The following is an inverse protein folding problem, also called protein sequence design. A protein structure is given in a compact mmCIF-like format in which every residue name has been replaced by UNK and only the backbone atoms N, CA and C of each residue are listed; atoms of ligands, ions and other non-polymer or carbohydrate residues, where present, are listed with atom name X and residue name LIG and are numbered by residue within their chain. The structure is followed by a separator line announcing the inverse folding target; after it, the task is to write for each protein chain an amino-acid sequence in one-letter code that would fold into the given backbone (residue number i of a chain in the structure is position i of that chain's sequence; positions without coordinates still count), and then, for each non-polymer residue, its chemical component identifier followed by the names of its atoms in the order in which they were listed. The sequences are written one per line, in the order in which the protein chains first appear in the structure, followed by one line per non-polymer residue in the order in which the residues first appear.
data_IF_408648553157
#
_entry.id   IF_408648553157
#
_cell.length_a   1.000
_cell.length_b   1.000
_cell.length_c   1.000
_cell.angle_alpha   90.00
_cell.angle_beta   90.00
_cell.angle_gamma   90.00
#
_symmetry.space_group_name_H-M   'P 1'
#
loop_
_entity.id
_entity.type
_entity.pdbx_description
1 polymer ?
#
# COMPACT_ATOMS: atom_id res chain seq x y z
N UNK A 1 -4.45 -7.81 1.69
CA UNK A 1 -3.34 -8.28 1.49
C UNK A 1 -3.05 -8.66 3.03
N UNK A 2 -2.14 -9.63 3.36
CA UNK A 2 -1.42 -9.81 4.56
C UNK A 2 -0.64 -9.65 5.06
N UNK A 3 -0.06 -9.33 5.92
CA UNK A 3 1.52 -8.80 6.64
C UNK A 3 1.31 -9.54 7.66
N UNK A 4 2.58 -10.59 7.97
CA UNK A 4 2.94 -11.17 9.56
C UNK A 4 4.23 -10.74 9.77
N UNK A 5 4.70 -9.88 11.17
CA UNK A 5 5.91 -9.51 11.19
C UNK A 5 6.39 -10.43 13.06
N UNK A 6 7.54 -11.01 12.93
CA UNK A 6 7.31 -11.79 14.22
C UNK A 6 9.11 -11.45 13.99
N UNK A 7 9.75 -10.39 15.34
CA UNK A 7 11.02 -9.41 15.38
C UNK A 7 11.31 -9.49 16.46
N UNK A 8 12.52 -9.38 17.44
CA UNK A 8 12.66 -9.10 19.04
C UNK A 8 12.32 -7.61 18.93
N UNK A 9 11.66 -7.44 18.46
CA UNK A 9 11.04 -5.25 18.50
C UNK A 9 9.62 -5.78 18.83
N UNK A 10 9.02 -7.00 18.93
CA UNK A 10 7.73 -7.31 18.99
C UNK A 10 7.68 -8.22 19.90
N UNK A 11 9.52 -8.41 20.46
CA UNK A 11 9.22 -9.38 22.15
C UNK A 11 8.87 -11.51 21.65
N UNK A 12 9.32 -11.42 19.93
CA UNK A 12 8.68 -12.82 19.44
C UNK A 12 7.55 -12.96 19.41
N UNK A 13 6.37 -11.94 19.93
CA UNK A 13 5.05 -12.07 19.43
C UNK A 13 5.10 -11.63 17.63
N UNK A 14 4.23 -12.52 17.52
CA UNK A 14 3.35 -12.73 16.21
C UNK A 14 2.66 -11.21 16.20
N UNK A 15 3.10 -10.52 15.23
CA UNK A 15 1.76 -9.66 14.47
C UNK A 15 1.24 -10.02 13.03
N UNK A 16 -0.19 -10.11 13.20
CA UNK A 16 -0.54 -10.46 11.85
C UNK A 16 -1.96 -9.26 11.69
N UNK A 17 -1.49 -8.51 10.39
CA UNK A 17 -2.38 -7.41 9.78
C UNK A 17 -3.04 -8.12 8.96
N UNK A 18 -4.22 -7.78 8.64
CA UNK A 18 -5.05 -8.38 7.42
C UNK A 18 -6.16 -7.48 7.19
N UNK A 19 -5.68 -6.49 5.65
CA UNK A 19 -5.98 -5.17 5.34
C UNK A 19 -7.34 -6.12 4.14
N UNK A 20 -8.45 -5.88 3.88
CA UNK A 20 -9.36 -6.10 2.74
C UNK A 20 -9.02 -5.03 1.84
N UNK A 21 -8.59 -5.11 0.60
CA UNK A 21 -8.49 -4.23 -0.26
C UNK A 21 -9.55 -3.70 -1.31
N UNK A 22 -10.90 -3.96 -0.93
CA UNK A 22 -11.73 -4.01 -1.48
C UNK A 22 -12.43 -2.96 -0.34
N UNK A 23 -12.88 -3.45 1.11
CA UNK A 23 -13.25 -2.67 1.84
C UNK A 23 -13.14 -1.69 3.03
N UNK A 24 -11.45 -1.91 2.85
CA UNK A 24 -10.64 -1.23 3.22
C UNK A 24 -10.62 -2.01 4.77
N UNK A 25 -11.43 -2.61 5.12
CA UNK A 25 -11.50 -3.11 6.31
C UNK A 25 -10.16 -3.55 6.97
N UNK A 26 -9.04 -3.19 8.00
CA UNK A 26 -8.06 -3.59 8.92
C UNK A 26 -8.36 -4.23 10.14
N UNK A 27 -7.94 -5.84 10.12
CA UNK A 27 -7.85 -6.69 10.77
C UNK A 27 -6.29 -6.61 11.53
N UNK A 28 -6.30 -6.82 13.24
CA UNK A 28 -5.27 -6.87 13.58
C UNK A 28 -5.26 -7.71 14.67
N UNK A 29 -4.12 -9.20 14.77
CA UNK A 29 -3.70 -10.07 15.19
C UNK A 29 -2.75 -10.01 16.20
N UNK A 30 -2.93 -10.17 17.54
CA UNK A 30 -1.23 -10.62 18.25
C UNK A 30 -0.89 -11.88 18.81
N UNK A 31 -0.29 -13.11 18.37
CA UNK A 31 -0.04 -14.16 18.35
C UNK A 31 -1.43 -15.17 18.61
N UNK A 32 -2.34 -14.85 17.17
CA UNK A 32 -3.41 -15.19 16.65
C UNK A 32 -4.94 -14.55 17.30
N UNK A 33 -4.19 -13.79 18.43
CA UNK A 33 -5.45 -13.24 19.41
C UNK A 33 -6.38 -12.11 18.16
N UNK A 34 -7.78 -11.71 17.88
CA UNK A 34 -8.14 -10.61 17.26
C UNK A 34 -8.08 -9.36 18.10
N UNK A 35 -7.67 -7.80 17.76
CA UNK A 35 -8.13 -7.20 18.77
C UNK A 35 -8.94 -6.43 18.37
N UNK A 36 -9.71 -5.89 19.31
CA UNK A 36 -10.04 -4.43 19.24
C UNK A 36 -10.58 -3.50 18.30
N UNK A 37 -10.92 -3.24 17.29
CA UNK A 37 -10.66 -2.23 16.65
C UNK A 37 -11.82 -0.98 17.50
N UNK A 38 -10.90 0.05 17.94
CA UNK A 38 -11.35 1.37 18.77
C UNK A 38 -11.67 2.63 17.49
N UNK A 39 -11.27 2.62 16.69
CA UNK A 39 -10.87 3.55 15.38
C UNK A 39 -10.31 3.65 14.02
N UNK A 40 -10.00 4.23 13.12
CA UNK A 40 -9.61 3.39 11.88
C UNK A 40 -8.52 3.39 12.24
N UNK A 41 -7.71 3.31 13.14
CA UNK A 41 -6.16 3.24 13.04
C UNK A 41 -5.85 3.13 14.50
N UNK A 42 -6.71 2.61 15.22
CA UNK A 42 -6.58 2.17 16.77
C UNK A 42 -7.24 1.25 17.19
N UNK A 43 -6.64 0.74 17.84
CA UNK A 43 -6.88 -1.14 18.09
C UNK A 43 -6.39 -1.03 19.89
N UNK A 44 -7.58 -1.80 20.42
CA UNK A 44 -6.81 -2.45 22.03
C UNK A 44 -6.62 -3.41 21.64
N UNK A 45 -6.27 -4.08 22.88
CA UNK A 45 -6.51 -5.70 23.39
C UNK A 45 -6.06 -5.46 25.10
N UNK A 46 -6.65 -6.71 25.74
CA UNK A 46 -6.15 -6.70 26.68
C UNK A 46 -4.68 -7.43 27.51
N UNK A 47 -3.91 -7.20 28.19
CA UNK A 47 -2.84 -7.76 28.07
C UNK A 47 -2.69 -9.13 29.01
N UNK A 48 -1.50 -9.80 28.99
CA UNK A 48 -1.87 -11.13 30.01
C UNK A 48 -2.12 -10.59 31.58
N UNK A 49 -1.95 -9.80 31.42
CA UNK A 49 -2.32 -9.05 32.95
C UNK A 49 -3.78 -8.14 32.74
N UNK A 50 -4.54 -8.15 32.50
CA UNK A 50 -5.78 -8.01 32.36
C UNK A 50 -5.74 -6.03 31.96
N UNK A 51 -4.83 -5.60 31.99
CA UNK A 51 -4.71 -4.44 31.32
C UNK A 51 -4.63 -3.55 30.11
N UNK A 52 -5.92 -2.83 29.95
CA UNK A 52 -5.57 -2.70 28.25
C UNK A 52 -4.87 -1.36 27.70
N UNK A 53 -4.35 -2.25 26.57
CA UNK A 53 -2.87 -1.62 26.05
C UNK A 53 -4.04 -1.02 24.66
N UNK A 54 -2.72 -0.04 24.10
CA UNK A 54 -3.37 0.63 23.00
C UNK A 54 -2.23 0.67 22.01
N UNK A 55 -2.91 0.25 20.64
CA UNK A 55 -2.17 -0.07 19.34
C UNK A 55 -2.38 1.28 18.54
N UNK A 56 -1.39 1.88 18.02
CA UNK A 56 -2.31 2.68 16.98
C UNK A 56 -1.11 2.81 15.97
N UNK A 57 -1.93 2.45 14.57
CA UNK A 57 -1.33 2.31 13.33
C UNK A 57 -0.73 3.77 12.62
N UNK A 58 0.66 3.88 12.35
CA UNK A 58 0.74 5.21 11.78
C UNK A 58 1.29 5.07 10.12
N UNK A 59 1.10 5.92 9.24
CA UNK A 59 1.54 6.06 7.69
C UNK A 59 0.47 5.56 7.01
N UNK A 60 0.68 5.06 5.64
CA UNK A 60 0.23 4.59 4.31
C UNK A 60 0.78 2.91 4.18
N UNK A 61 -0.58 2.26 3.24
CA UNK A 61 0.09 0.95 2.55
C UNK A 61 1.35 1.41 1.27
N UNK A 62 0.93 3.04 0.57
CA UNK A 62 2.22 3.69 -0.05
C UNK A 62 2.99 4.28 0.53
N UNK A 63 3.13 4.78 1.81
CA UNK A 63 4.45 5.46 2.30
C UNK A 63 5.24 4.52 3.21
N UNK A 64 4.63 3.53 3.90
CA UNK A 64 5.12 2.80 4.45
C UNK A 64 4.08 3.03 5.92
N UNK A 65 4.12 1.55 6.86
CA UNK A 65 3.17 1.13 8.36
C UNK A 65 3.93 0.78 8.96
N UNK A 66 3.65 1.96 10.10
CA UNK A 66 4.39 1.67 11.33
C UNK A 66 3.19 1.36 12.73
N UNK A 67 3.63 0.42 13.52
CA UNK A 67 2.68 0.48 14.50
C UNK A 67 3.46 0.86 15.72
N UNK A 68 2.82 1.43 16.24
CA UNK A 68 3.36 2.07 17.85
C UNK A 68 2.19 1.45 18.73
N UNK A 69 3.31 0.92 19.82
CA UNK A 69 3.06 -0.03 21.19
C UNK A 69 3.76 0.43 22.23
N UNK A 70 2.87 0.65 23.39
CA UNK A 70 4.11 0.69 24.65
C UNK A 70 5.00 1.69 24.85
N UNK A 71 4.90 3.03 23.84
CA UNK A 71 6.04 3.74 23.88
C UNK A 71 6.78 3.03 22.58
N UNK A 72 7.01 2.17 22.24
CA UNK A 72 7.79 1.97 20.79
C UNK A 72 6.94 1.54 19.80
N UNK A 73 8.02 1.97 18.56
CA UNK A 73 7.85 2.11 17.25
C UNK A 73 8.06 0.92 16.58
N UNK A 74 7.19 -0.09 15.90
CA UNK A 74 7.52 -1.49 15.70
C UNK A 74 7.19 -1.17 13.66
N UNK A 75 8.67 -1.33 12.62
CA UNK A 75 8.26 -1.07 11.34
C UNK A 75 7.60 -2.08 10.79
N UNK A 76 5.99 -2.46 10.71
CA UNK A 76 5.25 -3.69 9.36
C UNK A 76 6.13 -3.61 7.84
N UNK A 77 5.81 -2.13 7.71
CA UNK A 77 6.21 -1.85 5.98
C UNK A 77 6.98 -1.02 6.40
N UNK A 78 8.70 -0.97 5.44
CA UNK A 78 9.47 -0.41 5.13
C UNK A 78 8.94 1.32 4.62
N UNK A 79 9.37 2.53 5.53
CA UNK A 79 8.98 3.62 4.67
C UNK A 79 9.89 3.60 3.66
N UNK A 80 9.48 4.51 2.32
CA UNK A 80 9.60 4.53 1.08
C UNK A 80 10.90 5.69 0.76
N UNK A 81 12.02 5.65 0.42
CA UNK A 81 12.67 6.91 0.29
C UNK A 81 12.02 8.05 -0.48
N UNK A 82 12.43 9.67 -0.03
CA UNK A 82 11.30 10.58 -0.72
C UNK A 82 11.86 10.29 -2.33
N UNK A 83 13.03 10.16 -2.43
CA UNK A 83 13.48 9.42 -4.08
C UNK A 83 12.27 7.99 -4.56
N UNK A 84 12.04 7.00 -3.59
CA UNK A 84 11.25 5.86 -3.97
C UNK A 84 9.47 6.75 -4.43
N UNK A 85 9.39 7.55 -3.32
CA UNK A 85 8.07 8.23 -3.20
C UNK A 85 7.73 8.75 -4.68
N UNK A 86 8.44 9.93 -4.93
CA UNK A 86 8.21 10.94 -6.30
C UNK A 86 8.19 9.45 -7.81
N UNK A 87 8.96 8.54 -7.37
CA UNK A 87 9.23 7.55 -9.09
C UNK A 87 8.10 6.61 -8.50
N UNK A 88 7.18 6.11 -7.23
CA UNK A 88 5.99 5.59 -7.31
C UNK A 88 5.22 7.05 -7.87
N UNK A 89 4.75 7.67 -8.15
CA UNK A 89 4.16 8.58 -8.77
C UNK A 89 4.23 8.70 -9.99
N UNK A 90 4.85 8.18 -10.44
CA UNK A 90 5.22 8.73 -12.37
C UNK A 90 3.82 7.84 -13.36
N UNK A 91 3.48 7.12 -12.52
CA UNK A 91 2.42 6.31 -13.26
C UNK A 91 0.99 7.37 -12.99
N UNK A 92 0.86 8.25 -12.20
CA UNK A 92 -0.41 9.72 -12.43
C UNK A 92 -0.37 10.11 -13.53
N UNK A 93 1.22 10.21 -14.32
CA UNK A 93 1.24 11.32 -15.53
C UNK A 93 0.01 10.78 -16.52
N UNK A 94 -0.11 9.70 -16.11
CA UNK A 94 -1.32 9.46 -17.39
C UNK A 94 -2.71 9.95 -17.57
N UNK A 95 -2.92 10.17 -16.21
CA UNK A 95 -4.00 10.62 -15.70
C UNK A 95 -4.29 11.60 -16.35
N UNK A 96 -3.13 12.91 -16.68
CA UNK A 96 -3.25 14.11 -17.92
C UNK A 96 -3.56 13.75 -19.00
N UNK A 97 -2.79 12.23 -19.79
CA UNK A 97 -3.53 12.14 -21.04
C UNK A 97 -4.55 11.41 -21.35
N UNK A 98 -4.85 10.95 -19.99
CA UNK A 98 -6.37 10.48 -19.87
C UNK A 98 -7.70 11.58 -19.73
N UNK A 99 -7.38 12.70 -19.31
CA UNK A 99 -8.28 13.40 -19.40
C UNK A 99 -8.52 14.47 -20.45
N UNK A 100 -7.79 14.46 -21.59
CA UNK A 100 -8.59 14.95 -23.17
C UNK A 100 -9.25 14.08 -23.35
N UNK A 101 -9.28 12.47 -22.94
CA UNK A 101 -10.57 11.89 -23.53
C UNK A 101 -11.99 11.60 -23.00
N UNK A 102 -12.18 12.78 -22.02
CA UNK A 102 -12.97 13.51 -21.04
C UNK A 102 -13.09 12.72 -19.93
N UNK A 103 -14.44 12.69 -19.21
CA UNK A 103 -14.64 11.53 -18.01
C UNK A 103 -14.09 10.18 -17.86
N UNK A 104 -14.71 9.81 -19.02
CA UNK A 104 -14.23 8.05 -19.39
C UNK A 104 -12.74 7.97 -19.61
N UNK A 105 -11.91 8.89 -20.27
CA UNK A 105 -10.28 8.46 -20.69
C UNK A 105 -9.45 8.72 -18.76
N UNK A 106 -10.29 10.01 -18.38
CA UNK A 106 -10.20 9.95 -16.87
C UNK A 106 -9.99 9.21 -15.73
N UNK A 107 -10.88 8.58 -16.07
CA UNK A 107 -11.19 7.50 -14.75
C UNK A 107 -10.51 6.01 -15.31
N UNK A 108 -10.97 5.54 -16.50
CA UNK A 108 -9.59 4.63 -16.88
C UNK A 108 -8.09 5.22 -16.37
N UNK A 109 -7.45 5.98 -16.66
CA UNK A 109 -6.33 6.51 -16.71
C UNK A 109 -6.26 6.28 -14.95
N UNK A 110 -6.97 7.17 -14.31
CA UNK A 110 -6.51 6.48 -13.28
C UNK A 110 -6.81 5.74 -12.30
N UNK A 111 -7.96 4.68 -12.87
CA UNK A 111 -7.65 3.05 -11.77
C UNK A 111 -6.55 2.62 -12.65
N UNK A 112 -6.00 2.78 -13.68
CA UNK A 112 -4.36 2.10 -14.49
C UNK A 112 -3.36 2.83 -13.17
N UNK A 113 -3.18 3.92 -13.43
CA UNK A 113 -2.44 4.45 -12.62
C UNK A 113 -2.35 4.66 -11.09
N UNK A 114 -3.65 4.08 -9.94
CA UNK A 114 -3.52 3.68 -8.82
C UNK A 114 -3.05 2.06 -8.72
N UNK A 115 -3.54 1.48 -9.44
CA UNK A 115 -2.49 -0.06 -10.04
C UNK A 115 -0.71 -0.14 -9.94
N UNK A 116 -0.76 0.51 -11.18
CA UNK A 116 0.69 1.07 -11.05
C UNK A 116 1.42 1.70 -10.01
N UNK A 117 1.14 2.52 -9.54
CA UNK A 117 1.25 3.08 -7.85
C UNK A 117 1.80 1.58 -6.71
N UNK A 118 0.49 0.84 -6.93
CA UNK A 118 0.51 0.20 -5.68
C UNK A 118 1.85 -0.89 -6.57
N UNK A 119 1.41 -1.77 -7.47
CA UNK A 119 2.65 -2.83 -8.16
C UNK A 119 4.04 -2.16 -7.54
N UNK A 120 4.43 -0.72 -8.21
CA UNK A 120 5.76 -0.08 -8.04
C UNK A 120 5.87 -0.13 -7.00
N UNK A 121 4.80 0.58 -5.72
CA UNK A 121 5.34 0.57 -4.33
C UNK A 121 5.69 -0.65 -3.63
N UNK A 122 5.35 -1.89 -4.00
CA UNK A 122 5.33 -3.38 -3.44
C UNK A 122 7.02 -3.40 -4.04
N UNK A 123 7.35 -3.32 -5.23
CA UNK A 123 8.54 -3.86 -5.68
C UNK A 123 9.61 -2.90 -5.51
N UNK A 124 9.99 -1.46 -4.85
CA UNK A 124 10.33 -0.89 -4.18
C UNK A 124 11.31 -1.14 -3.36
N UNK A 125 10.20 -1.81 -2.72
CA UNK A 125 10.56 -2.29 -1.02
C UNK A 125 11.36 -3.69 -1.10
N UNK A 126 11.41 -4.48 -2.55
CA UNK A 126 11.87 -6.05 -2.51
C UNK A 126 13.30 -5.53 -2.72
N UNK A 127 13.65 -4.18 -3.64
CA UNK A 127 14.85 -4.14 -4.48
C UNK A 127 15.69 -3.08 -3.79
N UNK A 128 16.98 -3.26 -3.73
CA UNK A 128 18.20 -2.37 -3.02
C UNK A 128 18.57 -1.14 -4.41
N UNK A 129 18.80 -2.04 -5.07
CA UNK A 129 19.44 -1.60 -6.70
C UNK A 129 18.69 -0.36 -7.57
N UNK A 130 19.57 0.42 -7.48
CA UNK A 130 18.64 2.25 -8.11
C UNK A 130 18.64 1.66 -9.24
N UNK A 131 19.65 0.94 -10.00
CA UNK A 131 18.88 1.12 -11.37
C UNK A 131 17.86 0.51 -11.87
N UNK A 132 17.92 -0.83 -10.88
CA UNK A 132 16.94 -1.79 -10.93
C UNK A 132 15.54 -1.64 -11.04
N UNK A 133 15.30 -0.47 -9.93
CA UNK A 133 13.85 0.03 -9.51
C UNK A 133 13.88 0.87 -10.73
N UNK A 134 14.78 1.69 -11.07
CA UNK A 134 14.67 2.40 -12.66
C UNK A 134 13.90 1.90 -13.50
N UNK A 135 14.43 0.64 -14.07
CA UNK A 135 13.99 0.08 -15.05
C UNK A 135 13.10 -0.48 -14.93
N UNK A 136 12.41 -1.64 -14.08
CA UNK A 136 11.37 -1.86 -13.45
C UNK A 136 10.38 -0.70 -13.46
N UNK A 137 10.22 0.19 -13.10
CA UNK A 137 9.16 1.02 -13.24
C UNK A 137 8.90 1.84 -14.54
N UNK A 138 10.19 2.01 -15.28
CA UNK A 138 9.52 2.24 -16.90
C UNK A 138 9.23 1.42 -17.46
N UNK A 139 9.50 -0.03 -16.91
CA UNK A 139 8.84 -1.19 -17.63
C UNK A 139 6.91 -0.96 -17.28
N UNK A 140 6.78 -1.15 -15.77
CA UNK A 140 5.79 -0.94 -15.72
C UNK A 140 4.56 0.11 -16.05
N UNK A 141 5.28 1.82 -16.07
CA UNK A 141 4.56 2.51 -16.62
C UNK A 141 4.19 2.20 -18.48
N UNK A 142 5.44 2.06 -19.03
CA UNK A 142 5.05 1.36 -20.39
C UNK A 142 3.98 0.30 -20.52
N UNK A 143 3.74 -0.78 -19.78
CA UNK A 143 2.50 -1.86 -20.24
C UNK A 143 1.10 -1.28 -19.51
N UNK A 144 1.27 -0.39 -18.12
CA UNK A 144 -0.01 0.27 -18.10
C UNK A 144 -0.23 1.42 -18.73
N UNK A 145 0.48 1.87 -19.71
CA UNK A 145 0.34 2.38 -20.85
C UNK A 145 -0.64 2.13 -21.86
N UNK A 146 0.28 0.76 -22.31
CA UNK A 146 -0.22 -0.04 -23.20
C UNK A 146 -1.29 -0.43 -22.71
N UNK A 147 -1.87 -0.93 -21.50
CA UNK A 147 -3.27 -1.37 -21.04
C UNK A 147 -4.50 -0.06 -21.16
N UNK A 148 -3.97 1.28 -21.14
CA UNK A 148 -4.93 2.16 -20.99
C UNK A 148 -5.09 2.53 -22.46
N UNK A 149 -4.75 2.67 -23.66
CA UNK A 149 -4.37 1.94 -24.59
C UNK A 149 -5.28 1.73 -25.23
N UNK A 150 -4.85 0.06 -25.08
CA UNK A 150 -6.04 -1.33 -25.57
C UNK A 150 -7.51 -0.74 -24.89
N UNK A 151 -7.92 -0.52 -23.78
CA UNK A 151 -8.65 -0.50 -22.84
C UNK A 151 -9.99 0.91 -23.73
N UNK A 152 -9.07 2.27 -24.01
CA UNK A 152 -9.41 3.55 -24.52
C UNK A 152 -9.93 2.65 -26.19
N UNK A 153 -9.32 2.19 -26.95
CA UNK A 153 -9.14 1.84 -28.34
C UNK A 153 -10.66 1.26 -28.62
N UNK A 154 -10.64 -0.19 -27.63
CA UNK A 154 -11.75 -0.80 -27.36
C UNK A 154 -13.17 -0.44 -27.35
N UNK A 155 -13.48 0.99 -26.27
CA UNK A 155 -14.36 1.51 -26.27
C UNK A 155 -14.52 2.72 -27.12
N UNK A 156 -13.70 2.66 -28.20
CA UNK A 156 -13.87 3.80 -29.20
C UNK A 156 -14.30 2.83 -30.34
N UNK A 157 -13.95 1.69 -30.30
CA UNK A 157 -14.96 0.84 -31.14
C UNK A 157 -16.39 0.62 -30.98
N UNK A 158 -16.54 0.47 -29.88
CA UNK A 158 -18.14 0.13 -29.17
C UNK A 158 -18.64 1.13 -28.96
N UNK A 159 -18.31 2.47 -29.34
CA UNK A 159 -19.34 4.20 -29.29
C UNK A 159 -18.94 4.22 -30.83
#
# INVERSE_FOLDING_TARGET
MKFVVCNKETCNNEIMVEKSVWTGRTSLYINGKPMNKIGKNLFSYNDSEGKEKKVAFKGSEILGIELYMDGRTITILRKLNTFEIVLVFIPLILIIGGASGGVIGGVIAGVCAAIGMTITASFCRKIDNIILKLLFILGIYGIITLVYFLIAGLILEII
#
